data_IF_832779260871
#
_entry.id   IF_832779260871
#
_cell.length_a   1.000
_cell.length_b   1.000
_cell.length_c   1.000
_cell.angle_alpha   90.00
_cell.angle_beta   90.00
_cell.angle_gamma   90.00
#
_symmetry.space_group_name_H-M   'P 1'
#
loop_
_entity.id
_entity.type
_entity.pdbx_description
1 polymer ?
#
# COMPACT_ATOMS: atom_id res chain seq x y z
N UNK A 1 13.06 -6.59 3.12
CA UNK A 1 12.13 -5.91 3.83
C UNK A 1 11.01 -6.85 4.15
N UNK A 2 11.37 -6.91 5.70
CA UNK A 2 9.63 -7.87 6.29
C UNK A 2 8.94 -6.98 6.84
N UNK A 3 7.69 -6.67 7.26
CA UNK A 3 7.04 -5.94 7.89
C UNK A 3 7.33 -5.04 9.03
N UNK A 4 8.27 -5.92 9.92
CA UNK A 4 8.59 -5.42 11.28
C UNK A 4 10.13 -4.47 10.78
N UNK A 5 10.57 -4.73 9.86
CA UNK A 5 11.77 -4.43 9.49
C UNK A 5 11.24 -2.64 8.78
N UNK A 6 9.98 -2.62 8.04
CA UNK A 6 9.48 -1.49 7.67
C UNK A 6 8.51 -0.42 8.83
N UNK A 7 8.77 -1.44 10.07
CA UNK A 7 7.58 -0.36 10.88
C UNK A 7 8.63 0.32 11.78
N UNK A 8 9.79 -0.32 12.38
CA UNK A 8 10.92 -0.04 13.00
C UNK A 8 11.32 1.35 12.10
N UNK A 9 11.57 1.08 10.87
CA UNK A 9 12.09 2.46 9.53
C UNK A 9 11.22 3.61 10.01
N UNK A 10 9.98 3.69 10.26
CA UNK A 10 8.78 4.66 10.28
C UNK A 10 8.73 5.10 11.79
N UNK A 11 9.12 4.19 12.59
CA UNK A 11 9.18 4.54 14.12
C UNK A 11 10.56 5.44 14.17
N UNK A 12 11.76 5.05 14.06
CA UNK A 12 13.10 6.15 13.75
C UNK A 12 12.85 7.44 13.14
N UNK A 13 12.32 7.36 11.90
CA UNK A 13 11.72 8.54 11.36
C UNK A 13 10.76 9.34 12.06
N UNK A 14 9.72 8.90 12.67
CA UNK A 14 8.45 9.37 13.26
C UNK A 14 7.88 9.55 12.98
N UNK A 15 7.13 8.72 11.62
CA UNK A 15 6.30 8.70 10.80
C UNK A 15 5.34 8.01 11.65
N UNK A 16 4.54 8.89 11.35
CA UNK A 16 2.98 7.82 12.67
C UNK A 16 2.05 7.18 11.27
N UNK A 17 1.84 6.30 11.78
CA UNK A 17 0.90 5.17 11.20
C UNK A 17 -0.25 4.68 12.10
N UNK A 18 -1.65 4.19 11.26
CA UNK A 18 -1.89 3.00 11.85
C UNK A 18 -2.29 1.87 10.92
N UNK A 19 -2.20 0.68 11.83
CA UNK A 19 -2.23 -0.71 10.70
C UNK A 19 -3.54 -1.26 10.45
N UNK A 20 -4.01 -1.59 9.81
CA UNK A 20 -5.63 -2.64 9.65
C UNK A 20 -5.00 -3.75 9.03
N UNK A 21 -4.44 -5.17 10.32
CA UNK A 21 -4.55 -6.46 9.16
C UNK A 21 -5.82 -6.81 8.61
N UNK A 22 -5.95 -7.51 7.46
CA UNK A 22 -7.69 -7.75 6.19
C UNK A 22 -6.41 -9.05 5.74
N UNK A 23 -7.40 -9.76 5.71
CA UNK A 23 -7.44 -11.46 4.79
C UNK A 23 -7.38 -10.63 3.40
N UNK A 24 -6.77 -11.50 2.32
CA UNK A 24 -6.60 -10.62 0.61
C UNK A 24 -8.00 -10.56 0.43
N UNK A 25 -8.70 -9.74 -0.44
CA UNK A 25 -9.47 -9.58 -1.42
C UNK A 25 -9.49 -9.39 -2.66
N UNK A 26 -10.71 -9.93 -3.11
CA UNK A 26 -10.43 -9.58 -4.65
C UNK A 26 -11.80 -9.30 -5.50
N UNK A 27 -12.41 -9.24 -4.87
CA UNK A 27 -14.03 -8.40 -5.27
C UNK A 27 -13.91 -6.80 -4.53
N UNK A 28 -14.81 -6.01 -5.09
CA UNK A 28 -15.37 -4.81 -4.72
C UNK A 28 -16.30 -5.30 -3.21
N UNK A 29 -17.11 -6.10 -3.39
CA UNK A 29 -18.52 -6.60 -2.31
C UNK A 29 -17.39 -7.05 -0.97
N UNK A 30 -16.49 -7.98 -1.22
CA UNK A 30 -15.53 -8.07 -0.15
C UNK A 30 -14.98 -7.25 0.53
N UNK A 31 -14.24 -5.83 -0.20
CA UNK A 31 -13.40 -4.96 0.47
C UNK A 31 -14.11 -4.26 0.74
N UNK A 32 -15.85 -4.02 0.38
CA UNK A 32 -16.63 -2.73 1.13
C UNK A 32 -17.05 -3.23 2.78
N UNK A 33 -16.57 -4.78 3.13
CA UNK A 33 -17.87 -5.36 4.00
C UNK A 33 -16.13 -5.35 5.11
N UNK A 34 -15.21 -5.54 4.46
CA UNK A 34 -13.81 -6.08 5.57
C UNK A 34 -13.33 -4.67 5.83
N UNK A 35 -12.94 -3.83 4.75
CA UNK A 35 -12.02 -2.39 5.10
C UNK A 35 -12.48 -1.56 6.20
N UNK A 36 -12.30 -1.21 7.23
CA UNK A 36 -12.52 -0.77 7.55
C UNK A 36 -12.75 0.68 7.34
N UNK A 37 -13.66 1.80 7.72
CA UNK A 37 -13.72 3.58 7.39
C UNK A 37 -12.32 4.53 7.84
N UNK A 38 -11.73 4.46 6.78
CA UNK A 38 -10.28 5.20 6.96
C UNK A 38 -10.21 6.55 6.45
N UNK A 39 -9.85 7.32 7.23
CA UNK A 39 -9.82 8.43 6.00
C UNK A 39 -8.85 8.96 5.59
N UNK A 40 -9.06 9.14 4.48
CA UNK A 40 -7.54 9.62 3.27
C UNK A 40 -8.12 8.69 2.11
N UNK A 41 -7.35 9.08 1.15
CA UNK A 41 -7.30 8.08 0.03
C UNK A 41 -6.75 6.90 -0.44
N UNK A 42 -7.56 6.44 -0.59
CA UNK A 42 -6.81 4.74 -0.76
C UNK A 42 -6.24 4.51 -2.49
N UNK A 43 -4.88 4.43 -1.96
CA UNK A 43 -4.06 4.27 -3.01
C UNK A 43 -3.97 3.11 -3.92
N UNK A 44 -3.96 2.90 -5.25
CA UNK A 44 -3.41 1.64 -6.24
C UNK A 44 -2.23 2.49 -7.09
N UNK A 45 -1.41 1.30 -7.03
CA UNK A 45 0.21 1.27 -7.08
C UNK A 45 0.53 0.19 -8.38
N UNK A 46 0.83 0.82 -9.68
CA UNK A 46 1.24 0.15 -11.00
C UNK A 46 2.76 0.32 -11.09
N UNK A 47 3.19 -0.90 -10.54
CA UNK A 47 4.83 -1.48 -11.42
C UNK A 47 5.14 -1.34 -12.60
N UNK A 48 5.61 -0.53 -13.65
CA UNK A 48 5.33 -0.56 -14.71
C UNK A 48 7.67 -0.38 -15.31
N UNK A 49 7.32 -0.48 -16.65
CA UNK A 49 8.47 -0.18 -17.17
C UNK A 49 8.23 0.34 -18.19
N UNK A 50 9.75 1.29 -18.79
CA UNK A 50 9.62 1.57 -20.25
C UNK A 50 9.65 0.19 -21.47
N UNK A 51 9.60 0.72 -22.67
CA UNK A 51 9.54 -0.68 -23.14
C UNK A 51 11.23 -1.30 -23.32
N UNK A 52 12.13 -0.53 -23.40
CA UNK A 52 13.38 -0.94 -23.26
C UNK A 52 13.41 -1.84 -21.91
N UNK A 53 13.10 -1.75 -21.12
CA UNK A 53 13.08 -1.85 -19.54
C UNK A 53 14.10 -1.42 -18.46
N UNK A 54 15.27 -0.26 -19.50
CA UNK A 54 15.81 0.47 -18.37
C UNK A 54 14.90 1.44 -17.17
N UNK A 55 13.91 1.36 -17.34
CA UNK A 55 13.39 2.70 -16.72
C UNK A 55 12.06 1.66 -15.62
N UNK A 56 12.50 1.52 -14.47
CA UNK A 56 11.04 0.77 -13.66
C UNK A 56 10.86 1.92 -13.32
N UNK A 57 9.25 1.94 -13.13
CA UNK A 57 8.15 3.21 -12.48
C UNK A 57 7.32 2.62 -11.61
N UNK A 58 7.26 3.27 -10.53
CA UNK A 58 6.10 2.82 -9.32
C UNK A 58 4.93 3.89 -9.74
N UNK A 59 4.20 4.07 -10.11
CA UNK A 59 3.33 4.95 -9.79
C UNK A 59 1.65 4.57 -8.96
N UNK A 60 1.98 5.52 -8.14
CA UNK A 60 1.08 5.46 -7.43
C UNK A 60 0.11 6.98 -7.51
N UNK A 61 -1.34 6.55 -7.62
CA UNK A 61 -2.49 7.09 -7.93
C UNK A 61 -3.59 6.43 -6.74
N UNK A 62 -4.44 7.89 -6.76
CA UNK A 62 -5.36 7.83 -5.57
C UNK A 62 -6.88 7.02 -5.84
#
# INVERSE_FOLDING_TARGET
>A
MTPSELYHFLDEHQILYEKFDLPPVYTVEELKKLSPAMSGGKTKNLSVRDKKGKHHILLTVE
#
